data_IF_571366325315
#
_entry.id   IF_571366325315
#
_cell.length_a   1.000
_cell.length_b   1.000
_cell.length_c   1.000
_cell.angle_alpha   90.00
_cell.angle_beta   90.00
_cell.angle_gamma   90.00
#
_symmetry.space_group_name_H-M   'P 1'
#
loop_
_entity.id
_entity.type
_entity.pdbx_description
1 polymer ?
#
# COMPACT_ATOMS: atom_id res chain seq x y z
N UNK A 1 -1.71 -15.57 -8.74
CA UNK A 1 -1.05 -15.53 -7.04
C UNK A 1 -1.90 -16.38 -5.99
N UNK A 2 -2.98 -16.08 -5.34
CA UNK A 2 -3.37 -16.51 -4.17
C UNK A 2 -3.99 -18.45 -4.85
N UNK A 3 -4.47 -18.34 -5.75
CA UNK A 3 -5.34 -19.42 -6.60
C UNK A 3 -4.23 -20.61 -6.91
N UNK A 4 -2.94 -19.86 -7.29
CA UNK A 4 -1.95 -20.50 -7.75
C UNK A 4 -1.38 -21.32 -6.53
N UNK A 5 -1.01 -20.29 -4.95
CA UNK A 5 -0.70 -20.88 -3.91
C UNK A 5 -1.39 -21.69 -3.24
N UNK A 6 -2.94 -21.65 -3.58
CA UNK A 6 -3.88 -22.82 -3.10
C UNK A 6 -3.55 -24.34 -3.71
N UNK A 7 -3.36 -24.04 -5.20
CA UNK A 7 -3.18 -25.30 -6.28
C UNK A 7 -1.95 -26.21 -5.59
N UNK A 8 -0.64 -25.48 -5.23
CA UNK A 8 0.41 -26.02 -4.71
C UNK A 8 0.00 -26.73 -2.81
N UNK A 9 -1.29 -26.48 -1.98
CA UNK A 9 -1.65 -26.82 -0.97
C UNK A 9 -1.11 -25.77 0.16
N UNK A 10 -1.08 -24.90 -0.24
CA UNK A 10 -0.95 -23.46 0.96
C UNK A 10 -2.18 -22.98 1.38
N UNK A 11 -2.63 -23.78 2.96
CA UNK A 11 -4.23 -22.78 3.32
C UNK A 11 -4.04 -21.59 4.11
N UNK A 12 -2.85 -21.07 4.65
CA UNK A 12 -3.01 -20.05 4.66
C UNK A 12 -2.10 -18.87 4.42
N UNK A 13 -2.57 -17.95 3.95
CA UNK A 13 -1.60 -17.22 2.85
C UNK A 13 -1.83 -15.99 3.73
N UNK A 14 -0.31 -14.93 3.79
CA UNK A 14 -0.24 -14.00 3.81
C UNK A 14 -0.09 -13.13 2.61
N UNK A 15 -0.57 -11.89 2.92
CA UNK A 15 -0.26 -11.15 1.57
C UNK A 15 0.95 -10.13 1.93
N UNK A 16 1.51 -9.76 1.17
CA UNK A 16 2.76 -8.70 1.51
C UNK A 16 2.83 -8.20 -0.30
N UNK A 17 2.46 -6.71 0.14
CA UNK A 17 2.46 -6.07 -0.25
C UNK A 17 3.27 -5.01 -0.24
N UNK A 18 4.83 -4.63 -0.75
CA UNK A 18 5.75 -3.81 -1.15
C UNK A 18 5.72 -2.50 -2.01
N UNK A 19 5.83 -1.14 -1.26
CA UNK A 19 5.51 -0.11 -2.52
C UNK A 19 4.05 0.52 -3.10
N UNK A 20 3.88 0.60 -4.08
CA UNK A 20 2.84 0.29 -4.74
C UNK A 20 1.77 -0.76 -4.55
N UNK A 21 2.53 -2.12 -4.41
CA UNK A 21 1.83 -3.22 -4.03
C UNK A 21 1.31 -3.41 -2.98
N UNK A 22 1.39 -2.43 -2.09
CA UNK A 22 0.18 -2.08 -0.42
C UNK A 22 -0.40 -1.81 -0.95
N UNK A 23 -0.58 -1.09 -1.34
CA UNK A 23 -2.38 -0.17 -1.98
C UNK A 23 -2.72 -1.67 -2.71
N UNK A 24 -2.38 -2.49 -3.63
CA UNK A 24 -3.25 -3.51 -4.09
C UNK A 24 -3.52 -4.22 -2.90
N UNK A 25 -2.42 -4.80 -2.24
CA UNK A 25 -2.67 -5.85 -0.90
C UNK A 25 -3.94 -5.69 -0.04
N UNK A 26 -4.23 -4.04 -0.12
CA UNK A 26 -5.37 -3.59 1.41
C UNK A 26 -6.54 -3.40 0.08
N UNK A 27 -6.57 -2.86 -1.48
CA UNK A 27 -7.79 -2.79 -1.79
C UNK A 27 -8.24 -4.16 -2.05
N UNK A 28 -7.53 -5.16 -2.69
CA UNK A 28 -7.79 -6.56 -2.73
C UNK A 28 -8.02 -7.32 -1.56
N UNK A 29 -7.58 -7.00 -0.06
CA UNK A 29 -8.46 -7.79 0.96
C UNK A 29 -9.90 -6.56 1.32
N UNK A 30 -9.82 -5.73 1.18
CA UNK A 30 -11.21 -4.96 1.03
C UNK A 30 -12.66 -5.69 -0.12
N UNK A 31 -11.91 -5.74 -1.47
CA UNK A 31 -12.81 -5.75 -2.19
C UNK A 31 -13.04 -7.30 -2.34
N UNK A 32 -12.09 -8.42 -1.75
CA UNK A 32 -12.36 -9.57 -2.17
C UNK A 32 -12.52 -10.66 -1.00
N UNK A 33 -12.31 -9.82 0.32
CA UNK A 33 -12.74 -10.37 1.96
C UNK A 33 -12.37 -12.03 1.61
N UNK A 34 -10.98 -12.15 0.94
CA UNK A 34 -11.11 -13.55 0.79
C UNK A 34 -10.26 -14.41 2.14
N UNK A 35 -10.78 -15.31 2.38
CA UNK A 35 -10.91 -15.69 3.95
C UNK A 35 -9.50 -16.97 3.79
N UNK A 36 -9.02 -17.56 3.04
CA UNK A 36 -7.55 -17.67 2.84
C UNK A 36 -6.68 -16.47 3.25
N UNK A 37 -6.56 -15.29 3.62
CA UNK A 37 -5.85 -14.72 3.93
C UNK A 37 -5.98 -14.25 4.82
N UNK A 38 -4.88 -14.78 5.92
CA UNK A 38 -5.01 -14.44 6.98
C UNK A 38 -4.25 -13.64 7.97
N UNK A 39 -3.39 -12.49 6.96
CA UNK A 39 -3.28 -11.17 7.39
C UNK A 39 -1.96 -10.37 5.78
N UNK A 40 -2.47 -9.62 6.13
CA UNK A 40 -1.69 -8.46 5.36
C UNK A 40 -0.67 -7.63 5.85
N UNK A 41 0.33 -7.38 5.01
CA UNK A 41 1.77 -6.92 5.30
C UNK A 41 1.62 -5.92 4.07
N UNK A 42 1.75 -4.24 4.86
CA UNK A 42 1.54 -3.26 4.12
C UNK A 42 3.13 -2.33 3.98
N UNK A 43 4.27 -2.90 3.37
CA UNK A 43 5.20 -2.55 3.39
C UNK A 43 5.89 -1.15 2.59
N UNK A 44 6.41 0.03 3.11
CA UNK A 44 6.42 1.01 2.56
C UNK A 44 5.20 1.92 2.09
N UNK A 45 4.26 1.77 3.21
CA UNK A 45 3.00 1.60 2.77
C UNK A 45 2.90 4.21 2.80
N UNK A 46 3.07 4.10 1.89
CA UNK A 46 2.87 5.50 1.68
C UNK A 46 2.07 5.69 0.62
N UNK A 47 1.36 6.49 0.89
CA UNK A 47 0.22 6.80 -0.39
C UNK A 47 0.81 7.76 -1.27
N UNK A 48 0.85 7.05 -2.64
CA UNK A 48 1.07 7.28 -3.83
C UNK A 48 0.82 8.81 -4.34
N UNK A 49 -0.79 9.71 -3.27
CA UNK A 49 -0.89 10.88 -3.96
C UNK A 49 -0.14 12.05 -3.03
N UNK A 50 1.15 11.62 -1.85
CA UNK A 50 1.90 12.27 -2.02
C UNK A 50 3.12 12.99 -2.90
N UNK A 51 3.09 11.66 -3.98
CA UNK A 51 3.83 12.39 -5.47
C UNK A 51 3.29 13.62 -5.93
N UNK A 52 2.15 14.20 -5.38
CA UNK A 52 1.86 15.79 -5.59
C UNK A 52 2.69 16.39 -4.37
N UNK A 53 2.87 16.34 -3.81
CA UNK A 53 3.96 17.29 -2.72
C UNK A 53 5.48 17.25 -3.25
N UNK A 54 6.18 16.12 -3.31
CA UNK A 54 7.26 15.55 -2.98
C UNK A 54 8.01 15.54 -4.66
N UNK A 55 7.10 15.06 -5.73
CA UNK A 55 7.64 15.31 -7.14
C UNK A 55 7.13 16.33 -7.46
N UNK A 56 6.91 15.97 -9.35
CA UNK A 56 6.11 17.21 -10.17
C UNK A 56 5.07 17.09 -10.81
N UNK A 57 4.39 18.16 -10.13
CA UNK A 57 3.08 18.24 -10.03
C UNK A 57 2.46 18.52 -11.29
N UNK A 58 3.22 19.34 -11.90
CA UNK A 58 2.63 19.48 -13.31
C UNK A 58 3.08 17.98 -14.09
N UNK A 59 3.59 17.39 -14.13
CA UNK A 59 4.11 16.23 -14.73
C UNK A 59 3.10 14.94 -14.59
N UNK A 60 2.66 14.97 -13.29
CA UNK A 60 1.43 13.63 -12.40
C UNK A 60 0.06 14.56 -13.30
N UNK A 61 -0.32 16.18 -13.39
CA UNK A 61 -1.15 16.60 -13.84
C UNK A 61 -0.88 16.64 -15.71
N UNK A 62 -0.11 16.41 -16.04
CA UNK A 62 -0.20 15.82 -17.82
C UNK A 62 -0.77 14.79 -17.75
N UNK A 63 0.15 13.88 -17.38
CA UNK A 63 0.38 12.14 -17.56
C UNK A 63 -2.02 11.53 -16.91
N UNK A 64 -2.71 12.13 -15.61
CA UNK A 64 -3.84 12.45 -15.80
C UNK A 64 -4.47 12.85 -17.09
N UNK A 65 -4.11 13.87 -17.53
CA UNK A 65 -5.26 14.40 -18.53
C UNK A 65 -4.67 13.27 -20.13
N UNK A 66 -3.54 12.49 -20.16
CA UNK A 66 -3.32 11.64 -21.17
C UNK A 66 -4.02 10.66 -20.83
N UNK A 67 -3.67 10.22 -19.75
CA UNK A 67 -4.85 8.82 -18.76
C UNK A 67 -6.19 9.41 -19.26
N UNK A 68 -6.82 9.98 -18.98
CA UNK A 68 -7.86 9.85 -19.41
C UNK A 68 -8.77 9.61 -20.89
N UNK A 69 -7.49 10.64 -21.64
CA UNK A 69 -7.78 10.95 -23.07
C UNK A 69 -7.90 9.27 -23.37
N UNK A 70 -7.04 8.37 -23.19
CA UNK A 70 -6.88 7.05 -23.70
C UNK A 70 -8.25 6.67 -23.96
N UNK A 71 -8.36 5.48 -25.10
CA UNK A 71 -9.26 5.11 -25.58
C UNK A 71 -9.04 3.67 -24.70
N UNK A 72 -8.61 3.22 -24.38
CA UNK A 72 -8.64 1.95 -23.57
C UNK A 72 -7.59 1.97 -22.16
N UNK A 73 -8.21 1.41 -21.00
CA UNK A 73 -7.55 1.28 -19.60
C UNK A 73 -6.40 1.03 -19.74
N UNK A 74 -5.89 -0.15 -20.69
CA UNK A 74 -5.09 -1.10 -20.47
C UNK A 74 -3.82 -0.22 -21.42
N UNK A 75 -4.22 1.11 -22.24
CA UNK A 75 -2.96 2.02 -22.99
C UNK A 75 -2.19 2.11 -22.03
N UNK A 76 -0.25 1.92 -22.22
CA UNK A 76 0.58 2.19 -21.72
C UNK A 76 0.80 3.55 -21.82
N UNK A 77 1.39 4.80 -20.76
CA UNK A 77 1.22 5.79 -20.84
C UNK A 77 2.76 5.91 -21.59
N UNK A 78 3.12 7.38 -22.22
CA UNK A 78 4.62 7.67 -21.98
C UNK A 78 5.65 6.98 -21.46
N UNK A 79 6.76 6.42 -21.57
CA UNK A 79 7.66 5.70 -20.71
C UNK A 79 8.02 6.97 -19.58
N UNK A 80 8.49 7.73 -20.17
CA UNK A 80 8.08 9.43 -19.25
C UNK A 80 7.71 9.35 -17.87
N UNK A 81 6.74 8.69 -17.56
CA UNK A 81 6.00 9.11 -16.98
C UNK A 81 5.94 7.59 -15.99
N UNK A 82 6.33 6.94 -16.22
CA UNK A 82 6.89 5.25 -15.70
C UNK A 82 5.91 4.24 -16.80
N UNK A 83 5.98 2.81 -16.35
CA UNK A 83 5.60 1.98 -16.86
C UNK A 83 4.11 1.43 -16.34
N UNK A 84 3.04 2.67 -16.57
CA UNK A 84 1.78 2.27 -16.20
C UNK A 84 0.63 2.16 -17.47
N UNK A 85 -0.47 1.67 -17.07
CA UNK A 85 -1.57 1.82 -17.95
C UNK A 85 -2.09 3.06 -17.58
N UNK A 86 -3.10 3.50 -18.53
CA UNK A 86 -4.14 4.66 -18.02
C UNK A 86 -5.02 4.24 -16.88
N UNK A 87 -5.09 3.26 -16.95
CA UNK A 87 -6.07 2.92 -15.49
C UNK A 87 -5.61 2.58 -13.62
N UNK A 88 -4.27 1.74 -14.30
CA UNK A 88 -3.33 2.29 -13.21
C UNK A 88 -3.04 3.55 -12.98
N UNK A 89 -2.16 4.05 -13.89
CA UNK A 89 -1.93 5.82 -13.21
C UNK A 89 -2.97 6.20 -12.85
N UNK A 90 -4.43 6.77 -13.38
CA UNK A 90 -5.12 6.87 -12.85
C UNK A 90 -5.52 6.53 -11.26
N UNK A 91 -5.58 4.84 -10.86
CA UNK A 91 -6.07 4.56 -9.34
C UNK A 91 -5.30 5.21 -8.55
N UNK A 92 -4.11 5.11 -8.91
CA UNK A 92 -2.73 5.57 -8.33
C UNK A 92 -2.68 7.42 -7.70
N UNK A 93 -2.83 7.81 -8.99
CA UNK A 93 -2.24 8.93 -8.86
C UNK A 93 -3.79 10.41 -8.58
N UNK A 94 -4.85 9.87 -9.20
CA UNK A 94 -5.67 10.51 -9.12
C UNK A 94 -6.84 10.21 -8.09
N UNK A 95 -7.06 11.55 -7.04
CA UNK A 95 -7.66 11.86 -5.92
C UNK A 95 -8.70 10.96 -5.84
N UNK A 96 -9.44 10.21 -4.99
CA UNK A 96 -10.04 9.35 -4.82
C UNK A 96 -10.58 8.55 -6.11
N UNK A 97 -9.09 8.25 -6.75
CA UNK A 97 -8.89 6.89 -7.37
C UNK A 97 -8.71 5.35 -6.89
N UNK A 98 -9.07 4.20 -7.69
CA UNK A 98 -9.41 3.08 -6.58
C UNK A 98 -8.54 2.93 -5.77
N UNK A 99 -7.40 3.14 -6.00
CA UNK A 99 -6.02 2.33 -5.03
C UNK A 99 -5.65 3.75 -4.24
N UNK A 100 -5.99 4.91 -4.30
CA UNK A 100 -5.77 6.22 -3.27
C UNK A 100 -6.38 5.31 -1.58
N UNK A 101 -6.15 4.57 -1.53
CA UNK A 101 -6.55 3.58 -0.04
C UNK A 101 -5.91 3.99 1.04
N UNK A 102 -5.17 5.01 1.54
CA UNK A 102 -3.86 5.53 2.16
C UNK A 102 -4.30 6.51 2.02
N UNK A 103 -5.49 7.55 2.53
CA UNK A 103 -6.39 8.96 2.47
C UNK A 103 -5.64 9.47 3.70
N UNK A 104 -4.55 9.78 4.56
CA UNK A 104 -3.85 10.13 5.26
C UNK A 104 -4.19 11.64 4.64
N UNK A 105 -3.63 12.12 3.80
CA UNK A 105 -3.96 13.37 3.54
C UNK A 105 -4.84 13.93 3.85
N UNK A 106 -5.82 13.51 4.12
CA UNK A 106 -7.48 14.17 4.40
C UNK A 106 -7.65 13.38 5.94
N UNK A 107 -7.60 14.37 6.80
CA UNK A 107 -8.18 14.06 8.60
C UNK A 107 -9.64 13.58 8.72
N UNK A 108 -10.28 14.42 7.85
CA UNK A 108 -12.03 13.58 8.01
C UNK A 108 -12.16 12.43 6.57
N UNK A 109 -10.94 11.37 5.99
CA UNK A 109 -10.82 10.37 5.28
C UNK A 109 -12.08 9.68 5.81
N UNK A 110 -12.73 8.54 5.27
CA UNK A 110 -13.56 7.26 5.67
C UNK A 110 -12.73 6.48 6.01
N UNK A 111 -11.52 5.84 5.48
CA UNK A 111 -10.74 5.19 5.22
C UNK A 111 -11.28 3.72 5.25
N UNK A 112 -12.53 3.66 4.08
CA UNK A 112 -13.45 2.64 4.27
C UNK A 112 -12.73 0.97 3.76
N UNK A 113 -11.73 1.23 3.06
CA UNK A 113 -10.75 0.04 2.95
C UNK A 113 -10.13 -0.33 4.22
N UNK A 114 -9.16 0.20 5.07
CA UNK A 114 -8.59 -0.41 5.74
C UNK A 114 -9.66 -0.71 6.65
N UNK A 115 -11.02 -0.36 7.16
CA UNK A 115 -11.62 -0.09 8.04
C UNK A 115 -12.72 -1.13 8.07
N UNK A 116 -12.53 -2.24 7.00
CA UNK A 116 -13.33 -3.35 6.49
C UNK A 116 -12.08 -4.17 6.68
N UNK A 117 -11.31 -4.45 6.47
CA UNK A 117 -10.27 -5.46 7.01
C UNK A 117 -10.08 -6.21 8.07
N UNK A 118 -10.82 -7.24 8.87
CA UNK A 118 -10.71 -8.19 9.24
C UNK A 118 -9.46 -8.85 9.81
N UNK A 119 -8.41 -9.10 9.30
CA UNK A 119 -7.33 -10.17 9.11
C UNK A 119 -6.71 -9.21 9.77
N UNK A 120 -5.37 -10.14 10.58
CA UNK A 120 -3.98 -8.96 11.18
C UNK A 120 -3.19 -7.96 10.37
N UNK A 121 -2.88 -6.85 10.31
CA UNK A 121 -2.39 -5.38 9.48
C UNK A 121 -1.29 -5.22 9.91
N UNK A 122 -0.07 -5.53 9.22
CA UNK A 122 1.19 -5.43 9.87
C UNK A 122 1.38 -3.41 8.35
N UNK A 123 1.60 -2.71 9.21
CA UNK A 123 2.38 -1.38 8.44
C UNK A 123 3.81 -1.38 9.01
N UNK A 124 4.64 -1.23 7.56
CA UNK A 124 6.10 -1.19 7.90
C UNK A 124 6.38 -0.13 7.10
N UNK A 125 7.00 0.85 7.63
CA UNK A 125 7.85 2.64 6.99
C UNK A 125 9.35 2.95 6.95
N UNK A 126 10.30 2.89 6.17
CA UNK A 126 11.14 3.42 6.41
C UNK A 126 11.13 4.45 7.15
N UNK A 127 11.92 4.80 8.53
CA UNK A 127 11.69 6.41 8.57
C UNK A 127 12.38 7.35 8.30
N UNK A 128 13.28 7.14 7.16
CA UNK A 128 14.17 7.89 6.27
C UNK A 128 13.33 7.52 4.96
N UNK A 129 12.02 7.00 4.78
CA UNK A 129 11.34 7.00 3.41
C UNK A 129 11.33 8.30 2.68
N UNK A 130 11.77 8.25 1.60
CA UNK A 130 11.70 9.76 0.31
C UNK A 130 10.80 10.27 -0.35
N UNK A 131 9.37 9.41 -0.12
CA UNK A 131 8.70 9.37 -0.64
C UNK A 131 7.41 9.93 0.23
N UNK A 132 8.18 10.01 1.68
CA UNK A 132 6.78 10.74 2.67
C UNK A 132 6.16 12.44 2.27
N UNK A 133 5.31 12.69 2.91
CA UNK A 133 5.06 13.99 2.85
C UNK A 133 4.90 14.59 3.81
N UNK A 134 5.08 13.92 5.03
CA UNK A 134 4.82 14.44 6.37
C UNK A 134 5.43 13.21 7.40
N UNK A 135 5.53 13.52 8.49
CA UNK A 135 6.60 12.49 9.61
C UNK A 135 6.17 11.14 9.30
N UNK A 136 6.69 10.49 9.46
CA UNK A 136 6.55 8.81 9.38
C UNK A 136 5.15 8.52 10.81
N UNK A 137 5.55 8.75 11.79
CA UNK A 137 4.55 8.80 13.20
C UNK A 137 3.52 8.84 12.46
N UNK A 138 3.44 10.19 11.88
CA UNK A 138 1.97 10.40 11.31
C UNK A 138 1.31 9.90 10.73
N UNK A 139 1.96 8.95 9.54
CA UNK A 139 1.39 8.12 8.96
C UNK A 139 1.15 6.46 9.69
N UNK A 140 1.81 6.46 10.82
CA UNK A 140 1.44 5.09 11.18
C UNK A 140 0.52 5.24 12.10
N UNK A 141 0.21 6.86 12.72
CA UNK A 141 -0.63 6.83 13.80
C UNK A 141 -2.40 6.83 13.08
N UNK A 142 -2.12 7.36 11.86
CA UNK A 142 -3.16 7.49 10.87
C UNK A 142 -4.05 6.37 10.59
N UNK A 143 -2.69 5.09 10.20
CA UNK A 143 -3.22 3.71 9.83
C UNK A 143 -3.49 2.94 11.35
N UNK A 144 -2.97 3.44 12.93
CA UNK A 144 -3.35 2.76 13.81
C UNK A 144 -5.09 3.20 14.00
N UNK A 145 -5.18 4.36 14.07
CA UNK A 145 -6.83 5.21 14.50
C UNK A 145 -7.73 4.08 13.55
N UNK A 146 -7.35 3.78 12.38
CA UNK A 146 -8.23 3.29 11.56
C UNK A 146 -8.13 1.87 10.99
N UNK A 147 -7.55 1.65 11.37
CA UNK A 147 -7.32 -0.41 11.81
C UNK A 147 -8.60 -0.78 12.38
N UNK A 148 -9.60 -0.18 12.82
CA UNK A 148 -10.74 -0.29 13.90
C UNK A 148 -11.36 -1.87 13.90
N UNK A 149 -11.40 -2.19 12.95
CA UNK A 149 -11.84 -3.69 12.34
C UNK A 149 -10.71 -4.48 12.25
N UNK A 150 -9.84 -4.31 12.24
CA UNK A 150 -8.41 -5.52 12.08
C UNK A 150 -8.31 -6.63 12.99
N UNK A 151 -8.13 -7.63 13.21
CA UNK A 151 -8.13 -8.21 14.28
C UNK A 151 -6.83 -8.24 15.26
N UNK A 152 -6.07 -7.37 14.78
CA UNK A 152 -4.77 -7.22 15.38
C UNK A 152 -3.63 -5.89 14.11
N UNK A 153 -3.68 -4.62 14.91
CA UNK A 153 -2.90 -3.75 13.79
C UNK A 153 -1.53 -3.73 14.91
N UNK A 154 -0.63 -3.73 13.78
CA UNK A 154 1.17 -3.34 14.27
C UNK A 154 1.58 -2.28 13.26
N UNK A 155 2.34 -1.06 13.93
CA UNK A 155 3.09 -0.49 13.13
C UNK A 155 4.05 -0.07 13.40
N UNK A 156 4.99 -0.51 12.08
CA UNK A 156 6.73 -1.12 12.74
C UNK A 156 7.46 0.55 11.86
N UNK A 157 8.36 1.28 12.66
CA UNK A 157 9.17 2.16 11.72
C UNK A 157 10.52 1.62 12.00
N UNK A 158 11.05 1.47 10.71
CA UNK A 158 12.34 1.13 10.10
C UNK A 158 13.39 2.20 10.32
N UNK A 159 14.43 2.14 11.90
CA UNK A 159 15.18 3.25 11.65
C UNK A 159 16.62 3.60 10.73
N UNK A 160 16.61 4.32 10.12
CA UNK A 160 17.06 4.56 9.03
C UNK A 160 16.86 4.42 7.68
N UNK A 161 15.54 3.32 7.89
CA UNK A 161 15.55 3.28 6.18
C UNK A 161 14.97 3.92 5.70
N UNK A 162 15.60 3.50 4.04
CA UNK A 162 14.69 4.31 2.95
C UNK A 162 13.67 3.28 2.27
N UNK A 163 12.78 4.19 1.62
CA UNK A 163 11.27 3.24 0.55
C UNK A 163 12.05 1.93 0.51
N UNK A 164 12.65 1.58 -0.20
CA UNK A 164 13.60 0.36 -0.47
C UNK A 164 13.53 -0.87 0.18
N UNK A 165 14.10 0.05 1.80
CA UNK A 165 14.43 -0.47 2.87
C UNK A 165 15.99 -1.17 2.68
N UNK A 166 16.85 -0.88 1.74
CA UNK A 166 18.26 -1.63 1.11
C UNK A 166 19.02 -1.15 2.85
N UNK A 167 19.89 -2.13 2.86
CA UNK A 167 20.60 -2.22 4.06
C UNK A 167 19.87 -2.25 5.88
N UNK A 168 18.80 -2.72 4.96
CA UNK A 168 18.09 -2.75 6.48
C UNK A 168 17.00 -4.39 6.34
N UNK A 169 17.25 -5.27 5.67
CA UNK A 169 16.96 -6.38 5.13
C UNK A 169 16.80 -7.51 5.75
N UNK A 170 17.79 -7.18 6.99
CA UNK A 170 17.55 -8.16 7.96
C UNK A 170 16.75 -8.24 9.32
N UNK A 171 16.79 -6.66 9.35
CA UNK A 171 15.83 -6.06 10.68
C UNK A 171 14.29 -6.33 10.02
N UNK A 172 14.16 -5.92 8.27
CA UNK A 172 13.01 -5.87 8.10
C UNK A 172 12.11 -7.68 7.93
N UNK A 173 13.17 -8.68 7.56
CA UNK A 173 13.32 -9.88 7.69
C UNK A 173 12.68 -10.46 9.11
N UNK A 174 13.52 -9.44 10.12
CA UNK A 174 13.04 -10.27 11.86
C UNK A 174 12.08 -9.49 11.75
N UNK A 175 11.89 -8.20 11.88
CA UNK A 175 9.63 -7.98 11.97
C UNK A 175 8.76 -8.80 11.69
N UNK A 176 8.88 -8.93 10.23
CA UNK A 176 7.93 -9.54 9.73
C UNK A 176 8.19 -11.23 10.35
N UNK A 177 9.05 -11.41 10.46
CA UNK A 177 8.72 -13.37 10.77
C UNK A 177 8.41 -13.13 12.48
N UNK A 178 8.65 -12.17 12.76
CA UNK A 178 8.53 -12.20 14.80
C UNK A 178 6.68 -11.64 14.94
N UNK A 179 6.10 -10.48 13.12
CA UNK A 179 4.74 -10.34 13.69
C UNK A 179 3.95 -11.60 12.73
N UNK A 180 4.57 -12.43 12.41
CA UNK A 180 3.72 -13.52 11.07
C UNK A 180 3.26 -14.69 12.55
N UNK A 181 4.58 -14.76 13.65
CA UNK A 181 4.68 -16.26 14.33
C UNK A 181 3.89 -15.91 15.71
N UNK A 182 3.61 -14.62 15.78
CA UNK A 182 2.61 -13.91 16.63
C UNK A 182 0.99 -13.57 16.23
N UNK A 183 0.68 -13.28 15.13
CA UNK A 183 -0.76 -13.08 14.22
C UNK A 183 -0.83 -14.06 13.61
N UNK A 184 -0.47 -14.85 13.02
CA UNK A 184 -0.72 -16.45 11.58
C UNK A 184 -0.56 -17.17 12.37
N UNK A 185 -1.32 -17.83 13.69
CA UNK A 185 -1.28 -19.30 13.76
C UNK A 185 -2.09 -20.21 12.93
#
# INVERSE_FOLDING_TARGET
MIRFSKKLGYKKIILAGPSTGANKTLYYQYKKKNPAVKGIILAGAISDMSAWKTGDAKKIARAIKIAKQAKNKDTLLPQEYGIYSAARYLSLFEAGGAEDVFPYRNPKAGWKELKSVRVPVMVIIGSRDEHRDRPVKNIIEAFRKNAVSAKSFSGIIIKGAKHGFQKKEKELASKIITWVHRNVR
#
